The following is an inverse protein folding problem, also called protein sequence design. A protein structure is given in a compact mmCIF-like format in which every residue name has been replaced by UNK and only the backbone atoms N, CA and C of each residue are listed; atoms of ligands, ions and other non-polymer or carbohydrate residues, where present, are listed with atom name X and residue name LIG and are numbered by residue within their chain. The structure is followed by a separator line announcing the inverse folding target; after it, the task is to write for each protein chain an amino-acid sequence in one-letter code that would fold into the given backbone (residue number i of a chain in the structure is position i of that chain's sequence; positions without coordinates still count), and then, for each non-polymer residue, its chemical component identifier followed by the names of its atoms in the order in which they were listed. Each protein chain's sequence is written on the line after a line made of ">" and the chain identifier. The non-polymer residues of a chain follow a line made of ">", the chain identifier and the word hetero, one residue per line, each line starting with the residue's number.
data_IF_232200392925
#
_entry.id   IF_232200392925
#
_cell.length_a   1.000
_cell.length_b   1.000
_cell.length_c   1.000
_cell.angle_alpha   90.00
_cell.angle_beta   90.00
_cell.angle_gamma   90.00
#
_symmetry.space_group_name_H-M   'P 1'
#
loop_
_entity.id
_entity.type
_entity.pdbx_description
1 polymer ?
#
# COMPACT_ATOMS: atom_id res chain seq x y z
N UNK A 1 -15.78 1.28 2.94
CA UNK A 1 -15.32 2.84 2.86
C UNK A 1 -14.23 2.45 3.39
N UNK A 2 -12.62 3.01 2.35
CA UNK A 2 -11.32 3.08 3.42
C UNK A 2 -11.31 5.09 3.48
N UNK A 3 -11.33 5.75 4.65
CA UNK A 3 -11.79 7.14 4.34
C UNK A 3 -10.26 7.39 5.39
N UNK A 4 -9.02 8.02 4.27
CA UNK A 4 -8.36 8.47 4.23
C UNK A 4 -8.41 10.23 5.39
N UNK A 5 -9.02 10.37 6.24
CA UNK A 5 -9.33 11.87 6.57
C UNK A 5 -8.11 12.93 7.03
N UNK A 6 -8.01 13.45 5.49
CA UNK A 6 -7.43 14.40 5.42
C UNK A 6 -7.84 15.52 6.32
N UNK A 7 -7.46 16.37 7.52
CA UNK A 7 -8.36 17.55 8.16
C UNK A 7 -8.19 19.26 6.97
N UNK A 8 -9.54 18.45 5.91
CA UNK A 8 -10.12 19.83 5.26
C UNK A 8 -11.44 19.77 5.48
N UNK A 9 -11.16 21.37 6.78
CA UNK A 9 -13.05 22.11 6.94
C UNK A 9 -13.49 22.10 5.75
N UNK A 10 -14.50 21.15 5.03
CA UNK A 10 -15.44 22.08 4.51
C UNK A 10 -16.43 21.05 4.30
N UNK A 11 -17.71 21.35 4.73
CA UNK A 11 -19.11 20.87 4.15
C UNK A 11 -19.14 20.64 3.06
N UNK A 12 -19.77 19.09 2.53
CA UNK A 12 -20.50 19.19 1.58
C UNK A 12 -21.41 17.74 1.07
N UNK A 13 -22.28 17.44 1.98
CA UNK A 13 -23.65 16.59 1.59
C UNK A 13 -23.31 16.30 0.28
N UNK A 14 -23.62 15.14 -0.14
CA UNK A 14 -23.90 14.36 -0.86
C UNK A 14 -23.83 12.79 -1.01
N UNK A 15 -25.32 12.26 -0.80
CA UNK A 15 -25.71 10.68 -0.94
C UNK A 15 -25.23 10.50 -1.54
N UNK A 16 -24.66 8.71 -2.02
CA UNK A 16 -25.14 7.66 -3.24
C UNK A 16 -24.27 6.66 -2.36
N UNK A 17 -24.16 6.02 -1.68
CA UNK A 17 -23.97 4.95 -1.29
C UNK A 17 -24.37 3.52 -1.61
N UNK A 18 -23.83 3.16 -2.32
CA UNK A 18 -23.82 1.86 -2.99
C UNK A 18 -22.49 1.06 -2.35
N UNK A 19 -23.03 0.40 -1.37
CA UNK A 19 -22.07 -0.48 -0.26
C UNK A 19 -20.63 -1.16 -0.78
N UNK A 20 -19.77 -0.99 -1.51
CA UNK A 20 -18.62 -1.81 -1.33
C UNK A 20 -17.96 -1.44 -0.10
N UNK A 21 -18.31 -2.37 0.52
CA UNK A 21 -17.04 -2.60 1.81
C UNK A 21 -16.64 -3.71 1.35
N UNK A 22 -15.22 -2.94 1.44
CA UNK A 22 -14.26 -3.98 0.91
C UNK A 22 -13.67 -5.19 2.21
N UNK A 23 -13.85 -6.05 1.73
CA UNK A 23 -13.15 -7.40 3.08
C UNK A 23 -11.48 -7.19 2.63
N UNK A 24 -10.80 -6.87 3.41
CA UNK A 24 -9.28 -6.34 3.36
C UNK A 24 -8.73 -7.81 3.16
N UNK A 25 -9.60 -8.61 2.80
CA UNK A 25 -9.08 -10.12 2.73
C UNK A 25 -8.75 -9.98 1.29
N UNK A 26 -7.51 -10.30 0.87
CA UNK A 26 -7.31 -10.19 -0.30
C UNK A 26 -6.18 -11.87 -0.51
N UNK A 27 -7.01 -12.82 -1.23
CA UNK A 27 -6.64 -13.84 -1.41
C UNK A 27 -5.53 -14.35 -2.17
N UNK A 28 -5.53 -13.33 -2.95
CA UNK A 28 -4.11 -12.70 -4.07
C UNK A 28 -3.03 -12.43 -3.13
N UNK A 29 -2.99 -11.50 -2.52
CA UNK A 29 -2.00 -11.26 -1.47
C UNK A 29 -1.46 -12.32 -1.12
N UNK A 30 -1.91 -13.35 -0.41
CA UNK A 30 -1.59 -14.72 0.11
C UNK A 30 -0.76 -15.31 -0.81
N UNK A 31 -1.86 -15.74 -1.98
CA UNK A 31 -0.67 -16.72 -2.96
C UNK A 31 0.26 -16.20 -3.89
N UNK A 32 0.57 -14.95 -3.84
CA UNK A 32 1.19 -14.40 -4.30
C UNK A 32 2.57 -14.13 -3.41
N UNK A 33 2.27 -13.81 -2.00
CA UNK A 33 3.42 -13.91 -0.72
C UNK A 33 3.58 -15.24 -0.75
N UNK A 34 3.04 -16.45 -0.86
CA UNK A 34 3.36 -17.92 -0.48
C UNK A 34 4.38 -18.75 -2.01
N UNK A 35 4.15 -18.02 -2.82
CA UNK A 35 4.91 -18.08 -4.16
C UNK A 35 6.28 -17.74 -3.92
N UNK A 36 6.63 -17.20 -3.00
CA UNK A 36 7.91 -16.41 -3.08
C UNK A 36 9.07 -17.61 -2.29
N UNK A 37 10.28 -17.43 -2.98
CA UNK A 37 11.46 -18.08 -2.33
C UNK A 37 12.12 -18.24 -1.54
N UNK A 38 11.57 -18.79 -0.49
CA UNK A 38 11.69 -18.78 1.28
C UNK A 38 13.52 -17.96 1.35
N UNK A 39 14.26 -18.30 0.66
CA UNK A 39 15.38 -17.44 0.80
C UNK A 39 15.06 -15.98 0.31
N UNK A 40 14.59 -15.49 -0.66
CA UNK A 40 14.55 -14.07 -0.68
C UNK A 40 13.35 -13.78 0.36
N UNK A 41 12.62 -14.55 0.95
CA UNK A 41 11.62 -13.95 1.80
C UNK A 41 12.45 -13.70 3.32
N UNK A 42 13.94 -14.95 3.70
CA UNK A 42 14.79 -14.63 4.98
C UNK A 42 15.81 -13.61 4.85
N UNK A 43 15.76 -12.45 3.71
CA UNK A 43 16.64 -10.87 4.08
C UNK A 43 15.57 -10.45 4.88
N UNK A 44 15.07 -10.85 5.82
CA UNK A 44 14.09 -10.05 6.83
C UNK A 44 15.54 -9.04 7.64
N UNK A 45 16.56 -8.87 7.52
CA UNK A 45 17.50 -7.88 8.09
C UNK A 45 16.84 -6.65 7.40
N UNK A 46 16.80 -6.31 6.16
CA UNK A 46 16.16 -5.34 5.89
C UNK A 46 15.03 -5.60 5.10
N UNK A 47 14.18 -4.79 6.00
CA UNK A 47 12.56 -4.51 5.46
C UNK A 47 12.74 -2.76 4.63
N UNK A 48 11.59 -3.46 3.77
CA UNK A 48 11.68 -2.16 2.84
C UNK A 48 10.28 -1.51 3.26
N UNK A 49 9.15 -1.55 3.87
CA UNK A 49 8.30 -1.07 4.66
C UNK A 49 8.81 -0.51 6.23
N UNK A 50 9.11 0.85 6.01
CA UNK A 50 9.65 0.83 7.33
C UNK A 50 8.11 0.73 8.49
N UNK A 51 8.86 0.49 10.12
CA UNK A 51 8.00 0.13 11.03
C UNK A 51 7.22 1.58 11.43
N UNK A 52 5.90 1.51 11.84
CA UNK A 52 5.14 2.37 12.11
C UNK A 52 4.81 1.86 13.58
N UNK A 53 4.72 3.09 14.20
CA UNK A 53 4.35 2.49 16.00
C UNK A 53 2.74 2.66 16.13
N UNK A 54 2.66 1.67 16.60
CA UNK A 54 0.93 1.07 16.99
C UNK A 54 0.03 2.30 17.35
N UNK A 55 0.68 3.28 18.69
CA UNK A 55 -0.13 4.26 19.03
C UNK A 55 -0.19 5.13 18.89
N UNK A 56 -0.83 5.67 17.78
CA UNK A 56 -1.14 6.73 17.10
C UNK A 56 -2.38 7.84 16.83
N UNK A 57 -2.19 8.85 17.28
CA UNK A 57 -3.43 9.84 17.02
C UNK A 57 -4.24 9.57 15.68
N UNK A 58 -5.72 10.28 15.86
CA UNK A 58 -6.20 10.26 14.50
C UNK A 58 -5.98 11.17 13.18
N UNK A 59 -4.98 12.23 13.48
CA UNK A 59 -4.33 12.52 12.71
C UNK A 59 -3.03 12.18 11.82
N UNK A 60 -2.29 11.16 13.14
CA UNK A 60 -1.38 10.33 12.80
C UNK A 60 -2.08 8.97 11.82
N UNK A 61 -2.90 8.72 12.40
CA UNK A 61 -3.40 7.64 11.26
C UNK A 61 -3.81 8.09 10.14
N UNK A 62 -4.27 9.15 9.71
CA UNK A 62 -4.54 9.78 8.33
C UNK A 62 -3.52 10.04 7.72
N UNK A 63 -1.97 10.35 8.49
CA UNK A 63 -0.96 10.62 7.62
C UNK A 63 -0.45 9.57 7.57
N UNK A 64 -0.43 8.64 8.24
CA UNK A 64 -0.24 6.73 7.96
C UNK A 64 -0.28 6.27 6.71
N UNK A 65 -1.91 6.52 6.94
CA UNK A 65 -2.99 6.02 5.73
C UNK A 65 -2.31 6.62 4.43
N UNK A 66 -2.55 7.88 4.26
CA UNK A 66 -1.60 8.42 3.14
C UNK A 66 -0.24 8.02 3.02
N UNK A 67 0.47 8.23 3.61
CA UNK A 67 1.64 7.83 3.46
C UNK A 67 2.13 6.41 2.58
N UNK A 68 1.04 5.29 3.52
CA UNK A 68 1.52 3.83 2.63
C UNK A 68 0.32 4.14 1.16
N UNK A 69 -0.52 4.77 0.81
CA UNK A 69 -1.17 4.82 -0.50
C UNK A 69 -0.07 5.70 -1.20
N UNK A 70 1.01 6.12 -0.94
CA UNK A 70 2.16 6.91 -2.03
C UNK A 70 2.95 5.61 -2.34
N UNK A 71 2.89 4.52 -0.72
CA UNK A 71 4.17 3.66 -1.41
C UNK A 71 3.12 2.59 -2.39
N UNK A 72 2.01 2.61 -2.39
CA UNK A 72 1.03 1.78 -3.04
C UNK A 72 0.88 2.62 -4.61
N UNK A 73 0.71 3.61 -5.01
CA UNK A 73 0.90 3.96 -5.99
C UNK A 73 2.40 3.92 -6.70
N UNK A 74 3.36 4.03 -5.94
CA UNK A 74 4.94 3.88 -6.55
C UNK A 74 4.63 1.76 -6.91
N UNK A 75 4.36 1.18 -6.10
CA UNK A 75 4.13 -0.36 -6.11
C UNK A 75 3.53 -0.57 -7.61
N UNK A 76 2.39 -0.16 -7.88
CA UNK A 76 1.32 0.02 -9.12
C UNK A 76 2.41 0.17 -10.56
N UNK A 77 3.41 1.35 -10.41
CA UNK A 77 3.94 2.14 -11.63
C UNK A 77 5.10 1.45 -11.37
N UNK A 78 5.81 1.10 -10.45
CA UNK A 78 7.20 0.60 -10.49
C UNK A 78 7.89 -0.79 -10.07
N UNK A 79 7.16 -1.24 -9.38
CA UNK A 79 7.51 -3.08 -8.84
C UNK A 79 6.07 -3.73 -9.74
N UNK A 80 4.71 -3.30 -9.97
CA UNK A 80 3.96 -4.59 -10.43
C UNK A 80 3.85 -4.13 -11.93
N UNK A 81 4.35 -2.91 -12.56
CA UNK A 81 4.71 -2.58 -14.15
C UNK A 81 4.54 -3.71 -14.68
N UNK A 82 5.66 -4.41 -14.63
CA UNK A 82 6.05 -5.99 -15.45
C UNK A 82 5.73 -7.16 -14.69
N UNK A 83 5.42 -7.32 -13.41
CA UNK A 83 5.06 -8.41 -12.91
C UNK A 83 4.44 -9.52 -12.80
N UNK A 84 3.37 -9.62 -14.41
CA UNK A 84 2.75 -9.90 -14.87
C UNK A 84 2.57 -11.80 -14.75
N UNK A 85 4.06 -11.99 -14.96
CA UNK A 85 4.39 -13.40 -15.15
C UNK A 85 5.13 -13.76 -14.01
N UNK A 86 5.06 -13.05 -12.47
CA UNK A 86 5.52 -13.79 -11.15
C UNK A 86 4.21 -14.60 -10.84
N UNK A 87 3.14 -14.21 -10.91
CA UNK A 87 2.53 -15.43 -10.53
C UNK A 87 0.70 -14.98 -11.45
N UNK A 88 0.21 -16.34 -11.42
CA UNK A 88 -1.14 -16.32 -11.90
C UNK A 88 -2.34 -15.20 -11.41
N UNK A 89 -1.90 -15.27 -9.78
CA UNK A 89 -2.95 -14.22 -9.50
C UNK A 89 -2.32 -12.55 -9.61
N UNK A 90 -1.40 -12.71 -10.33
CA UNK A 90 -1.45 -11.10 -10.69
C UNK A 90 -1.49 -10.11 -11.35
N UNK A 91 -2.39 -10.49 -12.59
CA UNK A 91 -3.60 -9.09 -12.76
C UNK A 91 -4.46 -9.05 -12.00
N UNK A 92 -4.94 -9.92 -11.24
CA UNK A 92 -6.42 -9.50 -10.27
C UNK A 92 -5.63 -8.68 -9.59
N UNK A 93 -4.69 -9.16 -8.52
CA UNK A 93 -4.19 -8.35 -7.81
C UNK A 93 -4.32 -7.11 -8.39
N UNK A 94 -3.39 -6.71 -9.31
CA UNK A 94 -2.42 -5.38 -9.72
C UNK A 94 -4.28 -4.63 -10.13
N UNK A 95 -5.10 -5.45 -10.68
CA UNK A 95 -6.70 -4.42 -10.66
C UNK A 95 -6.96 -4.33 -9.56
N UNK A 96 -7.16 -5.01 -8.57
CA UNK A 96 -7.58 -4.95 -7.08
C UNK A 96 -6.83 -3.70 -5.90
N UNK A 97 -5.88 -3.61 -6.31
CA UNK A 97 -4.84 -2.91 -5.92
C UNK A 97 -4.99 -1.10 -6.28
N UNK A 98 -5.35 -1.27 -7.73
CA UNK A 98 -5.40 -0.09 -8.32
C UNK A 98 -6.77 0.76 -7.73
N UNK A 99 -7.87 -0.16 -7.47
CA UNK A 99 -8.99 0.40 -7.14
C UNK A 99 -8.67 1.23 -5.85
N UNK A 100 -7.99 0.20 -4.91
CA UNK A 100 -8.04 1.25 -3.47
C UNK A 100 -6.88 2.27 -3.80
N UNK A 101 -5.75 2.01 -4.55
CA UNK A 101 -5.33 3.42 -4.27
C UNK A 101 -6.23 4.52 -5.07
N UNK A 102 -6.90 4.39 -6.11
CA UNK A 102 -7.82 5.08 -6.50
C UNK A 102 -8.79 5.83 -5.58
N UNK A 103 -9.27 4.60 -4.95
CA UNK A 103 -10.65 5.01 -3.98
C UNK A 103 -9.45 6.10 -2.67
N UNK A 104 -8.41 5.62 -2.34
CA UNK A 104 -7.74 6.20 -1.16
C UNK A 104 -7.40 7.81 -1.62
N UNK A 105 -7.57 7.91 -2.89
CA UNK A 105 -6.92 9.22 -3.67
C UNK A 105 -8.00 10.02 -3.46
N UNK A 106 -9.42 9.39 -4.04
CA UNK A 106 -10.59 10.40 -4.03
C UNK A 106 -10.99 10.59 -2.79
N UNK A 107 -10.89 9.52 -1.42
CA UNK A 107 -11.09 10.10 -0.24
C UNK A 107 -10.43 10.40 0.60
N UNK A 108 -9.41 11.47 0.41
CA UNK A 108 -8.83 12.43 1.16
C UNK A 108 -7.27 12.65 0.94
N UNK A 109 -6.50 11.24 0.42
CA UNK A 109 -4.99 11.11 0.11
C UNK A 109 -4.55 11.85 -0.97
N UNK A 110 -4.08 12.96 -0.45
CA UNK A 110 -3.16 13.52 -2.08
C UNK A 110 -1.79 12.75 -1.81
N UNK A 111 -1.77 11.37 -2.49
CA UNK A 111 -1.02 10.88 -2.60
C UNK A 111 0.42 11.76 -2.94
N UNK A 112 0.29 12.87 -4.04
CA UNK A 112 1.34 12.91 -4.25
C UNK A 112 2.56 14.12 -3.32
N UNK A 113 1.61 14.77 -2.46
CA UNK A 113 2.13 15.72 -1.45
C UNK A 113 2.83 14.67 0.00
N UNK A 114 2.42 13.48 -0.09
CA UNK A 114 3.30 12.37 0.72
C UNK A 114 4.51 11.50 -0.22
N UNK A 115 5.16 12.18 -1.25
CA UNK A 115 6.08 11.64 -2.50
C UNK A 115 7.08 12.16 -1.23
N UNK A 116 7.51 13.12 -0.70
CA UNK A 116 8.74 13.70 -0.38
C UNK A 116 8.89 12.89 1.49
N UNK A 117 7.58 12.26 1.94
CA UNK A 117 7.56 11.92 3.32
C UNK A 117 8.56 11.18 3.98
N UNK A 118 9.36 11.02 4.82
CA UNK A 118 10.91 10.22 5.21
C UNK A 118 10.63 9.07 4.76
N UNK A 119 9.35 7.87 5.36
CA UNK A 119 9.08 7.16 5.09
C UNK A 119 9.03 6.52 3.88
N UNK A 120 8.87 7.45 2.84
CA UNK A 120 8.49 6.83 1.13
C UNK A 120 9.37 7.17 0.51
N UNK A 121 10.24 7.96 0.89
CA UNK A 121 11.22 8.54 0.50
C UNK A 121 12.53 6.99 0.72
N UNK A 122 12.62 6.96 1.75
CA UNK A 122 13.65 5.63 2.77
C UNK A 122 12.94 4.07 2.13
N UNK A 123 12.00 3.93 1.53
CA UNK A 123 11.52 2.99 1.30
C UNK A 123 11.62 3.22 -0.39
N UNK A 124 11.81 4.12 -1.16
CA UNK A 124 12.49 4.19 -2.43
C UNK A 124 13.82 4.22 -2.64
N UNK A 125 14.74 4.47 -1.34
CA UNK A 125 15.96 4.16 -1.65
C UNK A 125 16.52 3.08 -1.38
N UNK A 126 15.75 2.47 -0.45
CA UNK A 126 16.18 1.14 -0.13
C UNK A 126 15.88 -0.16 -1.61
N UNK A 127 14.83 0.12 -1.77
CA UNK A 127 14.48 -0.50 -3.11
C UNK A 127 15.29 -0.30 -3.98
N UNK A 128 15.74 0.86 -4.60
CA UNK A 128 16.84 1.60 -5.43
C UNK A 128 18.54 0.89 -5.48
N UNK A 129 18.88 0.53 -4.06
CA UNK A 129 19.93 0.05 -3.29
C UNK A 129 20.00 -1.64 -3.55
N UNK A 130 18.85 -2.41 -3.81
CA UNK A 130 18.91 -3.52 -3.58
C UNK A 130 19.23 -4.09 -5.31
N UNK A 131 18.43 -2.70 -5.91
CA UNK A 131 18.86 -3.17 -7.59
C UNK A 131 18.32 -4.35 -7.84
N UNK A 132 17.65 -3.92 -9.29
CA UNK A 132 16.86 -5.08 -10.70
C UNK A 132 15.98 -5.93 -9.87
N UNK A 133 16.04 -7.04 -10.51
CA UNK A 133 15.26 -8.38 -9.78
C UNK A 133 15.18 -8.35 -8.72
N UNK A 134 16.20 -8.27 -7.77
CA UNK A 134 15.66 -8.75 -6.17
C UNK A 134 15.09 -7.47 -5.68
N UNK A 135 15.15 -6.56 -5.69
CA UNK A 135 14.41 -5.49 -5.25
C UNK A 135 12.77 -5.73 -5.63
N UNK A 136 12.71 -5.88 -6.77
CA UNK A 136 11.39 -6.35 -7.14
C UNK A 136 10.95 -7.58 -6.42
N UNK A 137 11.42 -8.69 -6.78
CA UNK A 137 11.47 -9.78 -5.58
C UNK A 137 10.73 -9.28 -4.08
N UNK A 138 11.80 -8.47 -3.67
CA UNK A 138 11.59 -8.10 -1.92
C UNK A 138 10.37 -7.68 -1.76
N UNK A 139 10.48 -6.55 -2.48
CA UNK A 139 9.34 -5.67 -2.83
C UNK A 139 7.38 -6.12 -2.82
N UNK A 140 7.44 -7.21 -3.68
CA UNK A 140 6.52 -8.18 -4.10
C UNK A 140 5.91 -9.16 -3.02
N UNK A 141 7.02 -9.32 -1.91
CA UNK A 141 7.15 -10.24 -0.45
C UNK A 141 6.55 -9.24 0.37
N UNK A 142 6.98 -7.72 0.57
CA UNK A 142 6.23 -7.41 1.29
C UNK A 142 5.07 -6.57 0.90
N UNK A 143 4.33 -6.71 -0.30
CA UNK A 143 2.52 -6.58 -0.54
C UNK A 143 2.19 -6.61 0.67
N UNK A 144 1.98 -7.84 1.37
CA UNK A 144 1.05 -8.58 2.97
C UNK A 144 1.49 -7.11 4.10
N UNK A 145 2.52 -6.54 4.16
CA UNK A 145 2.99 -5.59 5.02
C UNK A 145 2.35 -4.16 4.73
N UNK A 146 2.47 -3.85 3.42
CA UNK A 146 1.88 -2.56 2.83
C UNK A 146 0.48 -2.66 3.35
N UNK A 147 -0.14 -3.75 2.83
CA UNK A 147 -1.52 -4.01 2.75
C UNK A 147 -1.91 -3.77 4.14
N UNK A 148 -1.33 -4.55 5.45
CA UNK A 148 -1.71 -4.14 6.81
C UNK A 148 -1.98 -3.15 7.05
N UNK A 149 -0.80 -2.80 6.61
CA UNK A 149 -0.49 -1.01 7.38
C UNK A 149 -2.28 -0.07 6.08
N UNK A 150 -2.48 -0.25 5.37
CA UNK A 150 -3.62 0.00 4.62
C UNK A 150 -4.89 -0.36 5.24
N UNK A 151 -4.66 -1.84 5.69
CA UNK A 151 -6.13 -2.11 6.28
C UNK A 151 -5.94 -1.86 7.81
N UNK A 152 -4.92 -1.13 8.74
CA UNK A 152 -4.93 -0.90 10.42
C UNK A 152 -5.36 0.49 10.38
N UNK A 153 -5.08 1.66 9.14
CA UNK A 153 -4.60 2.90 9.36
C UNK A 153 -5.67 3.86 8.57
N UNK A 154 -6.21 3.12 7.54
CA UNK A 154 -7.09 3.38 6.29
C UNK A 154 -8.43 3.01 6.61
N UNK A 155 -8.71 2.91 7.70
CA UNK A 155 -10.29 2.17 7.85
C UNK A 155 -10.51 3.02 9.02
N UNK A 156 -11.53 3.42 9.27
CA UNK A 156 -12.50 4.42 9.57
C UNK A 156 -13.48 3.71 10.44
N UNK A 157 -13.01 3.43 12.43
CA UNK A 157 -14.05 2.99 13.40
C UNK A 157 -14.24 3.82 14.09
#
# INVERSE_FOLDING_TARGET
>A
HALCIGSDTNNDTSSDSNDTTYSWYFPDIILVFQAQNPETRDETSLRLISRVSPNQTLDQNAEICCLHANILDFYLLNVLQSSDSFHPAMPRLKTDLRRISQDLSHNGCNVTHYQDHQNAVEFREKLITMQGQRGITKAIGEINILFTYLGDFCVQN
#
